data_IF_293135585629
#
_entry.id   IF_293135585629
#
_cell.length_a   1.000
_cell.length_b   1.000
_cell.length_c   1.000
_cell.angle_alpha   90.00
_cell.angle_beta   90.00
_cell.angle_gamma   90.00
#
_symmetry.space_group_name_H-M   'P 1'
#
loop_
_entity.id
_entity.type
_entity.pdbx_description
1 polymer ?
#
# COMPACT_ATOMS: atom_id res chain seq x y z
N UNK A 1 5.60 26.14 -13.22
CA UNK A 1 4.45 24.80 -13.24
C UNK A 1 3.21 25.18 -12.66
N UNK A 2 2.09 25.19 -13.75
CA UNK A 2 0.84 25.49 -14.03
C UNK A 2 0.38 24.82 -12.94
N UNK A 3 -0.95 25.28 -12.12
CA UNK A 3 -1.89 24.86 -11.06
C UNK A 3 -2.72 23.18 -11.19
N UNK A 4 -2.24 22.79 -12.40
CA UNK A 4 -3.14 22.11 -12.83
C UNK A 4 -2.31 20.68 -12.47
N UNK A 5 -1.00 20.57 -12.95
CA UNK A 5 -0.04 20.10 -13.07
C UNK A 5 0.24 19.07 -11.42
N UNK A 6 -0.15 20.21 -10.72
CA UNK A 6 0.57 19.74 -9.08
C UNK A 6 -1.03 19.18 -8.60
N UNK A 7 -1.84 19.71 -9.27
CA UNK A 7 -2.95 18.92 -9.24
C UNK A 7 -3.36 17.69 -9.33
N UNK A 8 -2.57 17.16 -10.57
CA UNK A 8 -2.82 16.13 -11.46
C UNK A 8 -2.01 15.12 -10.46
N UNK A 9 -0.80 15.71 -10.34
CA UNK A 9 0.29 14.42 -9.19
C UNK A 9 -0.01 14.62 -7.88
N UNK A 10 -0.75 15.07 -7.32
CA UNK A 10 -1.29 15.04 -6.01
C UNK A 10 -2.25 13.79 -6.20
N UNK A 11 -3.55 13.84 -7.16
CA UNK A 11 -4.46 12.95 -7.46
C UNK A 11 -3.36 11.39 -7.46
N UNK A 12 -2.77 11.66 -8.32
CA UNK A 12 -1.94 10.80 -9.04
C UNK A 12 -1.00 9.99 -7.55
N UNK A 13 -0.42 10.35 -6.73
CA UNK A 13 0.16 9.93 -5.68
C UNK A 13 -1.36 9.40 -4.37
N UNK A 14 -2.44 10.33 -4.45
CA UNK A 14 -3.09 9.33 -3.42
C UNK A 14 -3.72 8.46 -4.05
N UNK A 15 -4.23 7.83 -5.32
CA UNK A 15 -4.51 6.97 -6.37
C UNK A 15 -4.08 5.70 -5.99
N UNK A 16 -2.28 6.18 -6.36
CA UNK A 16 -1.12 4.97 -6.57
C UNK A 16 -0.73 4.64 -5.00
N UNK A 17 -1.24 5.39 -4.27
CA UNK A 17 -0.80 5.02 -2.50
C UNK A 17 -1.54 4.62 -1.81
N UNK A 18 -2.74 4.69 -1.96
CA UNK A 18 -3.72 4.25 -1.57
C UNK A 18 -4.09 2.90 -2.37
N UNK A 19 -3.82 2.84 -3.68
CA UNK A 19 -4.22 1.04 -4.31
C UNK A 19 -2.77 0.07 -4.10
N UNK A 20 -1.16 1.04 -3.89
CA UNK A 20 -0.19 0.19 -3.15
C UNK A 20 -0.34 -0.23 -1.70
N UNK A 21 -0.81 0.53 -0.78
CA UNK A 21 -1.72 0.03 0.14
C UNK A 21 -2.37 -0.64 0.66
N UNK A 22 -3.32 -1.23 -0.39
CA UNK A 22 -4.94 -1.61 -0.19
C UNK A 22 -3.81 -3.10 -0.59
N UNK A 23 -3.34 -3.04 -1.57
CA UNK A 23 -2.52 -4.69 -2.16
C UNK A 23 -1.68 -5.26 -0.78
N UNK A 24 -1.00 -4.14 -0.23
CA UNK A 24 -0.20 -4.54 0.47
C UNK A 24 -0.88 -5.41 1.50
N UNK A 25 -1.76 -4.63 2.70
CA UNK A 25 -3.12 -5.16 3.31
C UNK A 25 -3.37 -6.77 2.49
N UNK A 26 -4.32 -6.85 1.38
CA UNK A 26 -4.44 -8.02 1.20
C UNK A 26 -3.30 -9.00 0.81
N UNK A 27 -2.04 -8.84 0.75
CA UNK A 27 -1.27 -9.57 0.61
C UNK A 27 -0.96 -10.28 1.88
N UNK A 28 -0.60 -9.53 3.14
CA UNK A 28 -0.35 -9.70 4.03
C UNK A 28 -1.74 -10.62 5.06
N UNK A 29 -2.68 -10.63 4.49
CA UNK A 29 -4.19 -11.68 4.84
C UNK A 29 -4.24 -12.40 4.24
N UNK A 30 -3.52 -12.57 2.86
CA UNK A 30 -3.66 -14.16 1.80
C UNK A 30 -2.82 -15.04 2.76
N UNK A 31 -1.20 -14.03 3.31
CA UNK A 31 -0.49 -15.33 4.04
C UNK A 31 -0.89 -15.45 5.33
N UNK A 32 -1.65 -14.98 5.65
CA UNK A 32 -2.11 -14.98 7.25
C UNK A 32 -3.26 -16.34 7.24
N UNK A 33 -4.02 -16.03 6.65
CA UNK A 33 -4.94 -17.64 5.72
C UNK A 33 -4.12 -17.99 5.61
N UNK A 34 -3.60 -18.27 4.23
CA UNK A 34 -2.67 -19.55 4.15
C UNK A 34 -1.97 -20.17 5.07
N UNK A 35 -1.30 -19.45 6.26
CA UNK A 35 -0.86 -19.99 7.05
C UNK A 35 -1.96 -20.80 8.51
N UNK A 36 -2.95 -20.41 8.53
CA UNK A 36 -4.17 -21.20 8.88
C UNK A 36 -4.66 -21.98 8.89
N UNK A 37 -4.69 -22.06 7.15
CA UNK A 37 -4.81 -23.65 6.62
C UNK A 37 -3.68 -24.41 6.51
N UNK A 38 -2.59 -24.09 7.13
CA UNK A 38 -1.29 -25.21 6.76
C UNK A 38 -0.94 -25.57 7.73
N UNK A 39 -1.77 -24.81 9.37
CA UNK A 39 -1.11 -25.13 10.50
C UNK A 39 -1.38 -26.68 11.38
N UNK A 40 -2.25 -27.25 11.26
CA UNK A 40 -2.49 -29.01 11.23
C UNK A 40 -1.81 -29.93 10.40
N UNK A 41 -1.24 -29.06 9.30
CA UNK A 41 -1.06 -30.27 8.54
C UNK A 41 0.33 -30.94 8.36
N UNK A 42 0.59 -31.99 7.60
CA UNK A 42 1.99 -32.47 8.27
C UNK A 42 3.18 -31.69 7.67
N UNK A 43 2.42 -31.39 5.94
CA UNK A 43 3.79 -30.24 5.34
C UNK A 43 3.24 -28.87 5.64
N UNK A 44 4.15 -28.24 6.09
CA UNK A 44 4.32 -26.92 6.92
C UNK A 44 4.98 -26.00 5.54
N UNK A 45 5.53 -26.46 4.60
CA UNK A 45 6.69 -25.45 3.59
C UNK A 45 5.62 -24.44 2.79
N UNK A 46 4.30 -24.15 2.92
CA UNK A 46 3.82 -23.43 2.61
C UNK A 46 3.87 -22.02 3.17
N UNK A 47 3.86 -22.18 4.41
CA UNK A 47 4.43 -20.88 5.48
C UNK A 47 5.78 -20.12 4.81
N UNK A 48 6.56 -21.02 4.73
CA UNK A 48 8.25 -20.97 3.87
C UNK A 48 8.05 -19.88 3.14
N UNK A 49 7.28 -20.46 1.82
CA UNK A 49 6.78 -20.04 0.70
C UNK A 49 6.36 -18.44 0.56
N UNK A 50 5.37 -18.57 1.51
CA UNK A 50 4.29 -17.57 1.33
C UNK A 50 4.70 -15.98 2.39
N UNK A 51 5.98 -16.44 2.96
CA UNK A 51 6.85 -15.42 3.48
C UNK A 51 7.16 -14.19 2.21
N UNK A 52 6.75 -14.58 1.28
CA UNK A 52 7.83 -13.95 0.05
C UNK A 52 6.26 -13.41 -0.43
N UNK A 53 5.27 -13.67 -0.20
CA UNK A 53 3.82 -12.76 -0.40
C UNK A 53 3.67 -11.67 0.62
N UNK A 54 3.93 -12.57 2.00
CA UNK A 54 4.00 -11.27 2.96
C UNK A 54 5.01 -10.69 2.85
N UNK A 55 6.32 -10.50 2.65
CA UNK A 55 7.25 -9.57 2.43
C UNK A 55 6.99 -9.01 1.52
N UNK A 56 6.65 -9.04 0.05
CA UNK A 56 5.81 -8.05 -0.73
C UNK A 56 4.78 -7.30 -0.45
N UNK A 57 4.10 -7.70 0.48
CA UNK A 57 2.76 -6.71 0.84
C UNK A 57 2.92 -5.89 2.25
N UNK A 58 4.43 -6.20 2.83
CA UNK A 58 4.68 -4.93 3.52
C UNK A 58 5.42 -4.20 2.88
N UNK A 59 6.32 -4.30 2.20
CA UNK A 59 6.95 -3.53 0.95
C UNK A 59 5.61 -2.32 0.19
N UNK A 60 4.98 -2.93 -0.30
CA UNK A 60 3.69 -2.60 -0.57
C UNK A 60 2.76 -0.93 0.13
N UNK A 61 2.55 -1.80 1.41
CA UNK A 61 2.30 -1.26 2.13
C UNK A 61 3.48 -0.10 2.72
N UNK A 62 4.60 0.01 3.03
CA UNK A 62 5.55 0.79 3.09
C UNK A 62 5.72 2.00 2.40
N UNK A 63 5.22 1.30 0.99
CA UNK A 63 5.56 2.60 -0.10
C UNK A 63 4.50 3.16 -0.40
N UNK A 64 3.28 2.59 -0.39
CA UNK A 64 1.86 3.34 -0.47
C UNK A 64 1.66 3.84 0.47
N UNK A 65 1.96 3.67 1.58
CA UNK A 65 1.21 4.94 2.95
C UNK A 65 1.82 6.64 2.63
N UNK A 66 3.47 6.23 2.51
CA UNK A 66 3.82 7.36 2.72
C UNK A 66 3.54 8.10 0.93
N UNK A 67 3.44 7.36 0.25
CA UNK A 67 2.12 8.10 -0.97
C UNK A 67 1.35 8.52 -1.28
N UNK A 68 0.39 8.18 -0.21
CA UNK A 68 -0.66 8.37 0.22
C UNK A 68 -1.03 9.87 1.21
N UNK A 69 0.31 10.03 1.86
CA UNK A 69 0.54 10.91 2.98
C UNK A 69 0.82 12.06 2.34
N UNK A 70 1.99 11.84 1.34
CA UNK A 70 2.74 13.17 0.51
C UNK A 70 1.71 13.38 -0.79
N UNK A 71 1.00 12.69 -1.49
CA UNK A 71 -0.15 12.98 -1.84
C UNK A 71 -1.30 13.92 -1.22
N UNK A 72 -1.47 13.50 0.02
CA UNK A 72 -2.68 14.82 0.84
C UNK A 72 -2.27 15.52 1.22
N UNK A 73 -1.15 15.40 2.04
CA UNK A 73 -0.06 17.00 2.08
C UNK A 73 0.07 17.80 0.87
N UNK A 74 0.35 17.24 0.13
CA UNK A 74 0.54 18.59 -0.96
C UNK A 74 -0.70 19.29 -1.78
N UNK A 75 -2.14 18.44 -1.17
CA UNK A 75 -3.51 19.08 -1.87
C UNK A 75 -3.69 19.89 -0.46
N UNK A 76 -3.10 19.95 0.73
CA UNK A 76 -3.59 20.48 2.02
C UNK A 76 -3.11 21.64 1.56
N UNK A 77 -1.64 21.62 1.44
CA UNK A 77 -0.61 22.88 1.35
C UNK A 77 -1.52 23.84 -0.01
N UNK A 78 -1.84 23.83 -0.78
CA UNK A 78 -2.40 24.08 -2.43
C UNK A 78 -3.73 24.89 -1.73
N UNK A 79 -4.36 24.33 -1.04
CA UNK A 79 -6.12 25.02 -0.64
C UNK A 79 -5.89 25.97 0.31
N UNK A 80 -4.35 26.29 1.12
CA UNK A 80 -4.25 26.77 2.20
C UNK A 80 -3.86 28.35 1.30
N UNK A 81 -3.63 28.74 0.11
CA UNK A 81 -2.95 29.09 -0.78
C UNK A 81 -4.05 30.52 -1.56
N UNK A 82 -5.38 29.27 -2.11
CA UNK A 82 -6.53 29.94 -2.60
C UNK A 82 -8.04 30.21 -1.71
N UNK A 83 -7.52 30.75 -0.83
CA UNK A 83 -8.57 31.15 0.66
C UNK A 83 -7.75 32.88 0.54
#
# INVERSE_FOLDING_TARGET
>A
MGNGTRSILSWGLIATGSLAALFGVWAIATYVIGVIRVLDAPDRSWIFWGLAIMMIGIIALAAGIPALVAGLRMRQGGQSRDR
#
